data_IF_624953679876
#
_entry.id   IF_624953679876
#
_cell.length_a   1.000
_cell.length_b   1.000
_cell.length_c   1.000
_cell.angle_alpha   90.00
_cell.angle_beta   90.00
_cell.angle_gamma   90.00
#
_symmetry.space_group_name_H-M   'P 1'
#
loop_
_entity.id
_entity.type
_entity.pdbx_description
1 polymer ?
#
# COMPACT_ATOMS: atom_id res chain seq x y z
N UNK A 1 -31.03 -28.12 22.10
CA UNK A 1 -30.08 -27.24 22.30
C UNK A 1 -30.42 -26.04 21.15
N UNK A 2 -30.61 -24.96 21.25
CA UNK A 2 -30.92 -23.56 20.98
C UNK A 2 -29.61 -23.38 20.49
N UNK A 3 -29.46 -22.84 18.88
CA UNK A 3 -28.23 -22.35 18.08
C UNK A 3 -28.72 -21.02 18.59
N UNK A 4 -27.97 -20.20 19.41
CA UNK A 4 -28.54 -18.65 18.97
C UNK A 4 -27.29 -18.18 17.50
N UNK A 5 -28.05 -17.83 16.59
CA UNK A 5 -27.46 -17.28 15.49
C UNK A 5 -27.43 -15.52 15.76
N UNK A 6 -25.90 -15.60 15.70
CA UNK A 6 -25.74 -14.24 15.76
C UNK A 6 -25.69 -13.30 14.47
N UNK A 7 -27.14 -12.47 13.72
CA UNK A 7 -27.35 -11.56 12.60
C UNK A 7 -26.39 -10.53 12.72
N UNK A 8 -25.21 -11.34 11.60
CA UNK A 8 -24.47 -9.68 11.46
C UNK A 8 -24.76 -8.68 10.56
N UNK A 9 -25.00 -7.73 10.93
CA UNK A 9 -25.65 -5.92 10.53
C UNK A 9 -24.52 -6.31 9.36
N UNK A 10 -25.22 -5.56 7.90
CA UNK A 10 -24.69 -4.81 7.00
C UNK A 10 -25.04 -3.56 6.59
N UNK A 11 -24.10 -2.30 6.54
CA UNK A 11 -24.88 -1.48 6.07
C UNK A 11 -25.44 -0.82 5.11
N UNK A 12 -26.67 -0.34 5.01
CA UNK A 12 -27.13 0.10 3.68
C UNK A 12 -26.47 1.59 3.20
N UNK A 13 -26.14 1.58 2.11
CA UNK A 13 -25.91 3.20 1.53
C UNK A 13 -27.08 3.91 1.23
N UNK A 14 -26.95 5.55 1.37
CA UNK A 14 -28.21 6.23 1.33
C UNK A 14 -28.43 5.80 -0.04
N UNK A 15 -29.41 5.97 -0.81
CA UNK A 15 -30.04 6.45 -1.89
C UNK A 15 -29.23 6.97 -2.95
N UNK A 16 -28.78 7.11 -4.21
CA UNK A 16 -27.90 7.23 -4.64
C UNK A 16 -29.15 8.86 -5.94
N UNK A 17 -29.21 9.70 -5.46
CA UNK A 17 -29.83 10.93 -5.60
C UNK A 17 -28.83 11.17 -7.20
N UNK A 18 -29.57 10.80 -8.13
CA UNK A 18 -28.92 11.28 -9.34
C UNK A 18 -29.35 12.03 -10.08
N UNK A 19 -28.75 13.53 -9.46
CA UNK A 19 -29.04 14.44 -10.32
C UNK A 19 -28.44 14.72 -11.97
N UNK A 20 -28.93 14.40 -12.84
CA UNK A 20 -28.81 14.56 -14.86
C UNK A 20 -28.68 15.95 -14.37
N UNK A 21 -27.32 16.89 -14.15
CA UNK A 21 -27.55 18.24 -14.89
C UNK A 21 -26.67 18.18 -16.40
N UNK A 22 -28.02 18.68 -17.17
CA UNK A 22 -28.24 18.65 -18.40
C UNK A 22 -27.80 20.22 -18.72
N UNK A 23 -26.64 20.49 -18.69
CA UNK A 23 -26.14 21.54 -19.68
C UNK A 23 -24.79 21.32 -19.85
N UNK A 24 -24.63 21.56 -21.18
CA UNK A 24 -23.36 21.13 -21.80
C UNK A 24 -22.31 22.37 -21.50
N UNK A 25 -21.31 22.53 -21.16
CA UNK A 25 -20.07 23.23 -20.84
C UNK A 25 -19.09 23.58 -22.05
N UNK A 26 -19.19 24.80 -22.53
CA UNK A 26 -18.05 24.57 -23.72
C UNK A 26 -16.60 23.97 -23.52
N UNK A 27 -16.30 23.33 -24.72
CA UNK A 27 -15.58 23.19 -24.40
C UNK A 27 -13.73 24.10 -24.77
N UNK A 28 -13.19 24.26 -23.29
CA UNK A 28 -11.99 24.96 -23.20
C UNK A 28 -11.04 24.40 -24.17
N UNK A 29 -10.36 24.81 -24.95
CA UNK A 29 -9.38 24.67 -25.64
C UNK A 29 -8.04 24.97 -24.46
N UNK A 30 -7.58 24.13 -24.12
CA UNK A 30 -6.15 24.20 -22.93
C UNK A 30 -5.07 24.14 -24.01
N UNK A 31 -4.44 24.90 -25.02
CA UNK A 31 -3.02 25.25 -25.91
C UNK A 31 -1.82 25.83 -24.39
N UNK A 32 -1.09 24.25 -23.65
CA UNK A 32 -0.86 24.60 -22.62
C UNK A 32 0.89 23.99 -23.02
N UNK A 33 1.65 24.23 -23.49
CA UNK A 33 2.96 23.72 -23.24
C UNK A 33 3.36 23.26 -22.25
N UNK A 34 4.18 21.95 -22.21
CA UNK A 34 4.59 21.04 -21.44
C UNK A 34 6.14 21.43 -20.94
N UNK A 35 5.35 21.93 -19.62
CA UNK A 35 7.06 22.50 -18.68
C UNK A 35 7.53 20.94 -17.96
N UNK A 36 9.13 20.82 -18.15
CA UNK A 36 9.86 19.54 -17.77
C UNK A 36 9.63 19.63 -16.04
N UNK A 37 8.85 20.31 -15.45
CA UNK A 37 9.06 20.28 -13.99
C UNK A 37 7.56 19.68 -13.08
N UNK A 38 7.49 18.90 -13.82
CA UNK A 38 6.48 18.73 -12.65
C UNK A 38 6.98 17.29 -11.15
N UNK A 39 6.87 18.45 -10.45
CA UNK A 39 6.64 18.11 -8.64
C UNK A 39 5.89 17.62 -8.43
N UNK A 40 5.79 15.89 -8.36
CA UNK A 40 5.15 15.25 -7.55
C UNK A 40 4.55 15.87 -6.93
N UNK A 41 3.51 16.26 -6.60
CA UNK A 41 3.24 16.88 -5.36
C UNK A 41 2.43 15.29 -4.32
N UNK A 42 3.41 15.02 -3.38
CA UNK A 42 3.13 13.51 -2.42
C UNK A 42 2.85 14.72 -1.44
N UNK A 43 1.46 13.66 -0.58
CA UNK A 43 0.90 14.39 0.20
C UNK A 43 -0.79 15.11 0.20
N UNK A 44 -1.47 14.46 -0.51
CA UNK A 44 -2.95 14.73 -0.11
C UNK A 44 -2.70 13.99 1.23
N UNK A 45 -2.52 14.68 2.40
CA UNK A 45 -2.92 14.23 3.56
C UNK A 45 -4.57 13.80 3.51
N UNK A 46 -5.08 12.52 3.66
CA UNK A 46 -6.32 12.50 3.58
C UNK A 46 -7.07 12.63 4.84
N UNK A 47 -7.63 14.22 4.94
CA UNK A 47 -8.20 14.14 6.84
C UNK A 47 -8.54 12.43 6.80
N UNK A 48 -8.48 12.22 8.23
CA UNK A 48 -8.93 10.88 8.88
C UNK A 48 -10.67 11.47 8.95
N UNK A 49 -11.47 10.65 8.11
CA UNK A 49 -12.70 11.03 7.99
C UNK A 49 -13.73 10.19 9.08
N UNK A 50 -13.01 10.36 10.43
CA UNK A 50 -13.59 10.10 11.50
C UNK A 50 -14.79 10.39 12.11
N UNK A 51 -15.99 10.81 10.88
CA UNK A 51 -16.97 11.29 10.93
C UNK A 51 -17.98 9.82 11.52
N UNK A 52 -18.19 10.05 12.53
CA UNK A 52 -19.02 8.85 13.38
C UNK A 52 -20.57 8.52 12.04
N UNK A 53 -20.19 7.45 12.08
CA UNK A 53 -21.65 7.15 11.00
C UNK A 53 -22.75 6.70 11.71
N UNK A 54 -23.84 7.96 11.58
CA UNK A 54 -24.64 7.67 11.75
C UNK A 54 -25.81 6.44 11.78
N UNK A 55 -26.01 6.14 12.54
CA UNK A 55 -26.61 4.52 11.85
C UNK A 55 -28.27 4.68 11.43
N UNK A 56 -28.13 4.80 10.02
CA UNK A 56 -29.45 4.83 9.10
C UNK A 56 -30.02 3.74 10.02
N UNK A 57 -31.78 3.97 10.29
CA UNK A 57 -32.14 2.46 10.62
C UNK A 57 -32.32 2.09 9.51
N UNK A 58 -32.31 0.34 9.50
CA UNK A 58 -31.91 -0.22 8.49
C UNK A 58 -33.47 -0.72 7.99
N UNK A 59 -33.75 -0.60 6.74
CA UNK A 59 -34.98 -0.70 6.54
C UNK A 59 -34.56 -1.41 5.27
N UNK A 60 -35.67 -2.67 5.21
CA UNK A 60 -35.78 -3.69 4.20
C UNK A 60 -35.77 -3.42 2.95
N UNK A 61 -35.04 -4.07 1.98
CA UNK A 61 -35.08 -3.17 0.28
C UNK A 61 -37.03 -3.59 0.06
N UNK A 62 -38.15 -2.62 -0.48
CA UNK A 62 -39.02 -2.96 -0.99
C UNK A 62 -39.18 -3.51 -2.35
N UNK A 63 -40.16 -4.25 -2.61
CA UNK A 63 -40.62 -4.79 -4.01
C UNK A 63 -40.18 -3.21 -5.35
N UNK A 64 -40.91 -2.39 -5.06
CA UNK A 64 -40.87 -1.27 -5.90
C UNK A 64 -39.23 -0.86 -6.02
N UNK A 65 -38.73 -0.99 -4.81
CA UNK A 65 -36.94 -0.51 -4.96
C UNK A 65 -36.62 -1.56 -5.96
N UNK A 66 -36.57 -3.02 -5.35
CA UNK A 66 -36.05 -3.91 -6.61
C UNK A 66 -36.33 -4.03 -7.88
N UNK A 67 -37.85 -3.36 -8.07
CA UNK A 67 -38.08 -2.98 -8.99
C UNK A 67 -37.34 -1.74 -10.22
N UNK A 68 -37.42 -0.84 -9.51
CA UNK A 68 -36.92 -0.01 -9.87
C UNK A 68 -35.23 -0.18 -9.98
N UNK A 69 -34.31 -0.39 -9.41
CA UNK A 69 -33.08 -1.16 -9.71
C UNK A 69 -33.36 -1.86 -11.28
N UNK A 70 -33.97 -3.15 -10.93
CA UNK A 70 -34.36 -3.92 -12.09
C UNK A 70 -34.23 -3.36 -13.89
N UNK A 71 -35.74 -1.99 -13.82
CA UNK A 71 -35.44 -0.92 -14.76
C UNK A 71 -34.41 -0.14 -14.99
N UNK A 72 -33.63 0.64 -14.28
CA UNK A 72 -32.94 1.11 -14.27
C UNK A 72 -31.48 0.33 -14.92
N UNK A 73 -31.19 -1.07 -14.54
CA UNK A 73 -30.07 -1.83 -15.22
C UNK A 73 -30.60 -2.15 -16.42
N UNK A 74 -31.82 -2.53 -17.00
CA UNK A 74 -32.14 -2.81 -18.11
C UNK A 74 -32.20 -1.48 -19.41
N UNK A 75 -32.47 -0.67 -18.72
CA UNK A 75 -32.57 0.85 -19.33
C UNK A 75 -30.90 1.18 -19.64
N UNK A 76 -29.83 1.43 -18.66
CA UNK A 76 -28.66 0.78 -19.20
C UNK A 76 -27.86 -0.42 -20.51
N UNK A 77 -28.55 -1.50 -20.22
CA UNK A 77 -28.03 -2.20 -21.13
C UNK A 77 -28.59 -1.82 -22.58
N UNK A 78 -29.90 -1.12 -22.86
CA UNK A 78 -30.23 -0.68 -23.85
C UNK A 78 -29.53 0.27 -24.25
N UNK A 79 -28.31 0.96 -23.68
CA UNK A 79 -27.66 2.28 -24.41
C UNK A 79 -27.30 1.59 -25.13
N UNK A 80 -27.12 2.35 -26.67
CA UNK A 80 -26.17 2.19 -27.85
C UNK A 80 -24.93 1.66 -27.39
N UNK A 81 -24.34 2.55 -26.93
CA UNK A 81 -22.78 2.10 -26.32
C UNK A 81 -22.44 1.03 -26.35
N UNK A 82 -23.00 0.51 -25.73
CA UNK A 82 -23.43 -1.06 -25.25
C UNK A 82 -23.68 -2.31 -25.98
N UNK A 83 -24.43 -2.13 -27.44
CA UNK A 83 -24.37 -2.81 -28.32
C UNK A 83 -23.11 -3.44 -28.97
N UNK A 84 -22.54 -3.04 -28.90
CA UNK A 84 -20.59 -3.82 -29.65
C UNK A 84 -19.67 -4.13 -28.03
N UNK A 85 -20.52 -4.05 -26.88
CA UNK A 85 -20.04 -4.17 -25.67
C UNK A 85 -20.02 -5.81 -25.19
N UNK A 86 -19.46 -6.83 -24.38
CA UNK A 86 -19.65 -7.45 -23.13
C UNK A 86 -19.77 -7.13 -22.49
N UNK A 87 -21.12 -7.38 -21.41
CA UNK A 87 -21.15 -7.01 -20.63
C UNK A 87 -22.30 -7.77 -19.35
N UNK A 88 -20.92 -8.61 -18.42
CA UNK A 88 -22.37 -9.47 -17.11
C UNK A 88 -22.24 -8.32 -16.15
N UNK A 89 -23.33 -8.37 -15.64
CA UNK A 89 -24.08 -8.20 -14.74
C UNK A 89 -24.54 -8.92 -13.55
N UNK A 90 -24.02 -9.36 -12.23
CA UNK A 90 -25.18 -9.96 -11.53
C UNK A 90 -25.38 -8.85 -10.37
N UNK A 91 -26.77 -8.71 -9.74
CA UNK A 91 -27.10 -7.59 -8.63
C UNK A 91 -27.75 -8.74 -7.54
N UNK A 92 -26.82 -8.53 -6.38
CA UNK A 92 -27.25 -9.10 -5.42
C UNK A 92 -27.88 -9.13 -3.72
N UNK A 93 -29.19 -9.27 -3.28
CA UNK A 93 -29.39 -8.60 -2.16
C UNK A 93 -28.73 -9.02 -1.31
N UNK A 94 -28.05 -8.76 0.00
CA UNK A 94 -27.21 -9.45 0.71
C UNK A 94 -27.66 -9.76 1.98
N UNK A 95 -28.73 -8.87 2.02
CA UNK A 95 -30.09 -8.93 3.38
C UNK A 95 -30.74 -10.26 2.93
N UNK A 96 -31.53 -10.62 2.02
CA UNK A 96 -32.00 -12.07 1.70
C UNK A 96 -31.42 -12.66 1.16
N UNK A 97 -30.51 -12.55 0.83
CA UNK A 97 -29.47 -13.49 0.20
C UNK A 97 -30.00 -14.73 -1.21
N UNK A 98 -30.61 -12.96 -2.22
CA UNK A 98 -31.00 -13.52 -3.57
C UNK A 98 -30.70 -12.70 -4.51
N UNK A 99 -30.95 -12.81 -5.70
CA UNK A 99 -29.77 -12.19 -6.59
C UNK A 99 -31.43 -11.76 -7.12
N UNK A 100 -31.03 -10.58 -7.56
CA UNK A 100 -32.11 -9.65 -7.98
C UNK A 100 -31.88 -9.01 -9.84
N UNK A 101 -30.86 -9.55 -10.04
CA UNK A 101 -30.68 -9.58 -11.78
C UNK A 101 -29.51 -10.39 -11.67
N UNK A 102 -29.93 -10.59 -13.17
CA UNK A 102 -28.57 -11.78 -14.02
C UNK A 102 -28.66 -10.94 -15.72
N UNK A 103 -27.59 -10.31 -16.14
CA UNK A 103 -27.08 -10.68 -17.64
C UNK A 103 -25.91 -10.97 -17.29
N UNK A 104 -25.77 -12.51 -18.29
CA UNK A 104 -24.27 -12.62 -18.97
C UNK A 104 -23.60 -12.68 -17.52
N UNK A 105 -23.68 -12.84 -16.55
CA UNK A 105 -23.19 -13.40 -15.22
C UNK A 105 -21.72 -14.25 -15.31
N UNK A 106 -22.23 -14.93 -16.18
CA UNK A 106 -20.98 -16.12 -16.49
C UNK A 106 -19.92 -16.28 -17.23
N UNK A 107 -20.26 -15.12 -18.24
CA UNK A 107 -19.17 -14.81 -19.01
C UNK A 107 -17.60 -14.18 -18.40
N UNK A 108 -16.70 -14.63 -19.12
CA UNK A 108 -15.63 -14.33 -18.56
C UNK A 108 -15.02 -13.19 -19.04
N UNK A 109 -15.01 -12.79 -18.48
CA UNK A 109 -14.25 -11.16 -18.98
C UNK A 109 -12.90 -10.66 -18.59
N UNK A 110 -11.85 -9.98 -18.56
CA UNK A 110 -11.03 -9.76 -17.56
C UNK A 110 -11.07 -8.70 -16.62
N UNK A 111 -10.65 -9.41 -15.47
CA UNK A 111 -11.27 -8.48 -14.13
C UNK A 111 -10.59 -6.70 -14.15
N UNK A 112 -9.22 -6.96 -14.91
CA UNK A 112 -8.39 -5.36 -14.60
C UNK A 112 -8.31 -5.45 -12.89
N UNK A 113 -8.43 -4.13 -13.22
CA UNK A 113 -8.22 -3.24 -11.41
C UNK A 113 -9.28 -3.88 -10.50
N UNK A 114 -10.56 -4.44 -10.84
CA UNK A 114 -11.02 -5.04 -10.22
C UNK A 114 -10.27 -6.49 -9.14
N UNK A 115 -9.49 -7.39 -10.04
CA UNK A 115 -8.89 -8.02 -8.75
C UNK A 115 -8.03 -7.68 -7.99
N UNK A 116 -7.94 -6.66 -7.46
CA UNK A 116 -7.33 -5.72 -6.19
C UNK A 116 -8.78 -6.13 -4.93
N UNK A 117 -9.83 -6.74 -4.99
CA UNK A 117 -10.54 -6.55 -4.39
C UNK A 117 -10.42 -8.18 -3.58
N UNK A 118 -10.27 -9.11 -4.68
CA UNK A 118 -9.74 -10.41 -4.62
C UNK A 118 -8.64 -10.25 -3.49
N UNK A 119 -7.48 -9.57 -4.27
CA UNK A 119 -6.47 -9.71 -3.50
C UNK A 119 -6.47 -8.65 -2.42
N UNK A 120 -7.25 -7.97 -1.66
CA UNK A 120 -7.59 -7.20 -0.51
C UNK A 120 -8.45 -8.28 0.50
N UNK A 121 -9.39 -9.04 -0.24
CA UNK A 121 -10.49 -10.52 0.51
C UNK A 121 -9.14 -11.16 1.50
N UNK A 122 -7.83 -11.67 -0.06
CA UNK A 122 -7.39 -12.77 0.54
C UNK A 122 -6.29 -12.04 1.49
N UNK A 123 -5.81 -10.81 1.63
CA UNK A 123 -4.67 -10.56 2.33
C UNK A 123 -5.11 -10.60 3.60
N UNK A 124 -7.01 -10.06 3.89
CA UNK A 124 -7.26 -9.75 5.58
C UNK A 124 -7.52 -11.04 5.94
N UNK A 125 -7.97 -12.28 4.79
CA UNK A 125 -7.66 -13.40 5.47
C UNK A 125 -6.63 -14.03 6.06
N UNK A 126 -5.50 -14.28 5.13
CA UNK A 126 -4.10 -15.08 5.25
C UNK A 126 -3.06 -14.17 6.46
N UNK A 127 -3.40 -12.49 6.00
CA UNK A 127 -2.34 -11.72 7.13
C UNK A 127 -2.97 -11.13 8.12
N UNK A 128 -4.25 -11.37 8.51
CA UNK A 128 -5.02 -9.84 9.13
C UNK A 128 -5.20 -8.81 9.15
N UNK A 129 -5.92 -7.91 10.18
CA UNK A 129 -6.26 -6.52 9.65
C UNK A 129 -5.26 -5.84 10.74
N UNK A 130 -4.67 -6.29 10.82
CA UNK A 130 -3.35 -5.46 12.11
C UNK A 130 -2.25 -6.01 11.54
N UNK A 131 -2.02 -6.79 10.26
CA UNK A 131 -0.85 -7.03 9.79
C UNK A 131 -0.16 -5.60 9.21
N UNK A 132 1.27 -5.30 9.59
CA UNK A 132 2.24 -4.35 9.06
C UNK A 132 2.96 -4.60 8.23
N UNK A 133 3.88 -3.88 7.33
CA UNK A 133 4.68 -4.18 6.25
C UNK A 133 6.17 -3.15 7.26
N UNK A 134 6.81 -3.97 7.62
CA UNK A 134 8.17 -3.01 8.43
C UNK A 134 9.23 -2.46 7.78
N UNK A 135 9.80 -2.23 7.97
CA UNK A 135 10.67 -1.41 7.16
C UNK A 135 12.09 -1.31 8.66
N UNK A 136 13.31 -2.31 9.01
CA UNK A 136 13.75 -2.57 9.92
C UNK A 136 15.42 -1.98 9.90
N UNK A 137 15.86 -1.28 11.11
CA UNK A 137 16.99 -1.24 10.77
C UNK A 137 17.96 -1.41 11.79
N UNK A 138 18.94 -2.28 11.63
CA UNK A 138 20.04 -3.43 12.10
C UNK A 138 21.39 -2.66 12.24
N UNK A 139 21.94 -2.98 13.84
CA UNK A 139 23.41 -2.67 14.06
C UNK A 139 23.69 -3.72 13.79
N UNK A 140 25.42 -4.06 13.58
CA UNK A 140 26.46 -5.19 13.73
C UNK A 140 27.67 -4.73 13.97
N UNK A 141 27.86 -4.79 15.19
CA UNK A 141 29.02 -4.53 15.78
C UNK A 141 29.39 -4.16 16.99
N UNK A 142 30.19 -3.26 17.72
CA UNK A 142 30.64 -2.96 19.03
C UNK A 142 29.85 -0.95 18.88
N UNK A 143 29.28 -1.24 20.17
CA UNK A 143 29.31 0.51 20.80
C UNK A 143 30.53 1.15 21.48
N UNK A 144 31.18 2.24 20.86
CA UNK A 144 32.70 2.81 21.88
C UNK A 144 31.66 4.30 22.17
N UNK A 145 31.48 4.10 23.52
CA UNK A 145 30.96 5.19 24.61
C UNK A 145 32.33 6.48 24.65
N UNK A 146 32.31 7.30 24.57
CA UNK A 146 33.78 8.26 25.13
C UNK A 146 33.53 8.44 26.24
N UNK A 147 34.67 8.07 27.05
CA UNK A 147 34.83 8.03 28.57
C UNK A 147 34.92 9.11 29.47
N UNK A 148 34.30 10.46 28.55
CA UNK A 148 33.53 11.73 29.17
C UNK A 148 32.77 11.33 30.09
N UNK A 149 32.65 11.92 31.36
CA UNK A 149 32.03 11.61 32.57
C UNK A 149 30.44 12.23 32.02
N UNK A 150 29.45 11.17 32.13
CA UNK A 150 27.82 11.10 32.39
C UNK A 150 26.84 10.29 31.22
N UNK A 151 25.83 10.53 31.17
CA UNK A 151 24.91 10.15 30.60
C UNK A 151 25.09 10.16 28.70
N UNK A 152 25.29 11.46 28.87
CA UNK A 152 25.15 12.10 27.87
C UNK A 152 26.53 12.34 26.81
N UNK A 153 27.60 11.19 26.94
CA UNK A 153 28.80 11.27 26.47
C UNK A 153 28.40 10.71 24.70
N UNK A 154 29.00 11.36 24.24
CA UNK A 154 28.59 10.82 21.95
C UNK A 154 29.34 9.38 22.05
N UNK A 155 28.17 8.69 21.30
CA UNK A 155 28.29 7.32 21.23
C UNK A 155 28.87 7.03 19.79
N UNK A 156 29.71 6.41 19.45
CA UNK A 156 30.19 5.69 18.08
C UNK A 156 29.77 4.68 17.91
N UNK A 157 29.01 4.39 16.79
CA UNK A 157 29.17 2.84 16.21
C UNK A 157 30.23 2.86 15.37
N UNK A 158 30.88 1.23 15.65
CA UNK A 158 31.65 0.51 15.04
C UNK A 158 31.38 -0.80 14.25
N UNK A 159 30.50 -0.78 13.24
CA UNK A 159 30.25 -1.98 12.17
C UNK A 159 29.18 -1.38 11.27
N UNK A 160 28.67 -2.16 10.62
CA UNK A 160 27.46 -1.80 9.73
C UNK A 160 26.44 -1.66 10.11
N UNK A 161 25.49 -0.99 9.18
CA UNK A 161 24.00 -0.78 9.68
C UNK A 161 23.36 -1.57 8.29
N UNK A 162 22.70 -2.24 8.53
CA UNK A 162 21.46 -2.59 7.57
C UNK A 162 19.98 -2.06 7.79
N UNK A 163 19.72 -1.89 6.59
CA UNK A 163 17.87 -1.56 6.43
C UNK A 163 17.53 -2.87 5.82
N UNK A 164 16.84 -3.52 6.55
CA UNK A 164 15.89 -4.35 6.03
C UNK A 164 14.70 -4.14 5.19
N UNK A 165 14.33 -4.16 3.97
CA UNK A 165 12.89 -3.78 3.23
C UNK A 165 11.95 -4.72 3.45
N UNK A 166 10.41 -4.42 4.19
CA UNK A 166 9.25 -5.27 4.07
C UNK A 166 8.42 -4.92 3.28
N UNK A 167 8.51 -4.29 1.69
CA UNK A 167 7.82 -4.12 0.58
C UNK A 167 7.02 -3.07 1.00
N UNK A 168 7.07 -2.01 1.82
CA UNK A 168 6.51 -1.02 2.03
C UNK A 168 5.82 -0.66 1.00
N UNK A 169 4.94 -0.23 0.12
CA UNK A 169 5.06 0.39 -1.08
C UNK A 169 5.10 1.92 -1.38
N UNK A 170 4.59 2.88 0.03
CA UNK A 170 5.15 4.03 0.26
C UNK A 170 5.95 4.42 1.53
N UNK A 171 7.03 4.84 1.31
CA UNK A 171 7.60 5.46 2.27
C UNK A 171 8.30 6.57 1.91
N UNK A 172 7.79 7.77 2.93
CA UNK A 172 8.45 9.46 2.44
C UNK A 172 9.02 9.57 3.43
N UNK A 173 9.85 10.81 2.98
CA UNK A 173 11.11 11.52 3.86
C UNK A 173 11.07 11.35 5.26
N UNK A 174 9.74 12.13 5.25
CA UNK A 174 9.31 12.09 7.04
C UNK A 174 10.11 10.88 7.31
N UNK A 175 9.12 9.76 7.30
CA UNK A 175 9.34 8.27 7.55
C UNK A 175 10.89 8.11 7.56
N UNK A 176 11.49 8.33 6.72
CA UNK A 176 12.89 7.76 6.68
C UNK A 176 14.09 8.44 7.89
N UNK A 177 13.46 9.68 7.71
CA UNK A 177 13.92 10.89 9.09
C UNK A 177 13.68 10.67 10.57
N UNK A 178 12.36 10.12 10.59
CA UNK A 178 11.89 9.33 11.72
C UNK A 178 13.16 8.12 12.48
N UNK A 179 13.20 7.53 11.24
CA UNK A 179 14.11 6.51 11.81
C UNK A 179 15.73 7.29 11.95
N UNK A 180 16.20 7.48 11.30
CA UNK A 180 17.40 8.85 11.73
C UNK A 180 17.07 9.20 12.82
N UNK A 181 16.12 9.78 13.40
CA UNK A 181 15.71 10.70 14.69
C UNK A 181 15.78 9.75 16.05
N UNK A 182 14.97 8.76 15.99
CA UNK A 182 15.10 7.39 16.51
C UNK A 182 16.66 6.70 16.76
N UNK A 183 17.47 6.59 15.76
CA UNK A 183 19.00 6.64 16.78
C UNK A 183 19.84 7.59 17.10
N UNK A 184 19.76 8.66 16.23
CA UNK A 184 20.02 9.71 17.32
C UNK A 184 19.45 10.10 18.50
N UNK A 185 18.31 10.05 19.12
CA UNK A 185 17.72 9.76 20.39
C UNK A 185 18.34 8.19 21.30
N UNK A 186 19.56 7.43 20.82
CA UNK A 186 19.90 6.79 21.17
C UNK A 186 21.58 7.29 21.77
N UNK A 187 21.22 8.31 21.51
CA UNK A 187 22.98 8.89 21.90
C UNK A 187 24.51 8.94 20.79
N UNK A 188 23.17 8.50 19.33
CA UNK A 188 24.87 8.29 18.67
C UNK A 188 24.76 9.47 17.60
N UNK A 189 26.34 9.75 17.82
CA UNK A 189 26.86 10.71 17.06
C UNK A 189 27.58 10.70 15.70
N UNK A 190 28.07 9.47 15.46
CA UNK A 190 29.36 8.30 14.57
C UNK A 190 28.67 7.35 14.30
N UNK A 191 29.01 6.94 12.77
CA UNK A 191 28.81 5.58 12.21
C UNK A 191 30.02 5.35 11.29
N UNK A 192 30.91 4.65 11.88
CA UNK A 192 31.99 3.84 11.08
C UNK A 192 31.44 2.50 11.12
N UNK A 193 31.08 2.42 9.83
CA UNK A 193 30.99 1.33 8.74
C UNK A 193 29.93 1.78 7.47
N UNK A 194 29.38 0.46 6.63
CA UNK A 194 29.06 0.72 5.87
C UNK A 194 27.57 0.25 5.93
N UNK A 195 26.53 1.19 5.11
CA UNK A 195 25.42 0.84 5.37
C UNK A 195 24.91 0.59 4.41
N UNK A 196 24.18 -0.93 4.40
CA UNK A 196 23.67 -1.93 3.36
C UNK A 196 21.67 -1.64 3.22
N UNK A 197 21.59 -1.74 1.94
CA UNK A 197 20.16 -2.34 1.81
C UNK A 197 20.15 -3.94 1.77
N UNK A 198 19.22 -4.45 2.85
CA UNK A 198 18.40 -5.90 2.47
C UNK A 198 17.36 -5.75 1.73
N UNK A 199 17.13 -6.26 0.30
CA UNK A 199 16.49 -6.49 -0.44
C UNK A 199 16.27 -8.01 -0.37
N UNK A 200 16.39 -8.61 0.83
CA UNK A 200 16.35 -10.23 0.58
C UNK A 200 14.88 -10.60 0.59
N UNK A 201 14.05 -9.90 1.19
CA UNK A 201 12.02 -10.14 1.13
C UNK A 201 11.65 -11.01 0.24
N UNK A 202 12.38 -10.85 -1.68
CA UNK A 202 11.55 -11.19 -2.74
C UNK A 202 12.97 -11.27 -3.42
N UNK A 203 12.72 -12.13 -4.62
CA UNK A 203 13.63 -11.94 -5.36
C UNK A 203 13.93 -10.78 -6.28
N UNK A 204 15.13 -11.12 -7.28
CA UNK A 204 15.74 -9.41 -7.84
C UNK A 204 14.99 -9.31 -8.89
N UNK A 205 13.73 -9.51 -9.07
CA UNK A 205 12.69 -8.92 -10.39
C UNK A 205 12.94 -7.71 -10.01
N UNK A 206 12.85 -6.48 -10.71
CA UNK A 206 12.16 -5.40 -10.38
C UNK A 206 10.90 -4.88 -11.07
N UNK A 207 10.37 -5.66 -11.99
CA UNK A 207 8.75 -5.56 -12.58
C UNK A 207 8.62 -6.27 -12.32
N UNK A 208 7.11 -6.40 -12.58
CA UNK A 208 5.85 -7.39 -12.17
C UNK A 208 5.80 -8.13 -13.82
N UNK A 209 5.66 -9.45 -13.53
CA UNK A 209 5.69 -10.47 -14.60
C UNK A 209 4.33 -10.10 -15.77
N UNK A 210 3.50 -9.61 -15.11
CA UNK A 210 2.59 -8.86 -16.26
C UNK A 210 2.94 -6.98 -16.91
N UNK A 211 4.20 -6.62 -16.70
CA UNK A 211 4.14 -5.24 -16.99
C UNK A 211 4.81 -5.15 -18.66
N UNK A 212 4.39 -3.90 -18.95
CA UNK A 212 4.74 -4.33 -20.39
C UNK A 212 6.11 -3.15 -20.75
N UNK A 213 6.06 -3.05 -21.90
CA UNK A 213 7.71 -1.70 -21.88
C UNK A 213 6.98 -0.55 -22.04
N UNK A 214 5.47 -0.15 -21.94
CA UNK A 214 5.12 0.90 -21.99
C UNK A 214 4.68 1.59 -20.30
N UNK A 215 4.61 0.50 -20.01
CA UNK A 215 4.50 0.71 -18.52
C UNK A 215 5.49 1.69 -17.40
N UNK A 216 6.32 2.69 -18.35
CA UNK A 216 7.70 2.99 -17.73
C UNK A 216 7.24 3.88 -16.40
N UNK A 217 5.98 4.44 -16.23
CA UNK A 217 5.62 4.85 -14.98
C UNK A 217 5.13 3.92 -13.60
N UNK A 218 5.20 2.70 -14.14
CA UNK A 218 5.48 1.84 -12.93
C UNK A 218 6.37 1.87 -12.26
N UNK A 219 6.17 1.98 -10.66
CA UNK A 219 7.36 2.15 -9.38
C UNK A 219 7.90 0.83 -9.69
N UNK A 220 9.58 0.51 -9.20
CA UNK A 220 10.03 -0.71 -8.91
C UNK A 220 9.50 -1.48 -7.99
N UNK A 221 9.31 -2.64 -8.24
CA UNK A 221 9.01 -3.88 -7.17
C UNK A 221 10.21 -4.26 -6.21
N UNK A 222 10.49 -3.05 -5.04
CA UNK A 222 11.98 -3.39 -4.69
C UNK A 222 11.10 -3.40 -3.09
N UNK A 223 11.87 -4.54 -2.31
CA UNK A 223 11.47 -4.76 -0.93
C UNK A 223 11.66 -3.07 0.04
N UNK A 224 13.07 -2.65 -0.46
CA UNK A 224 13.69 -1.25 0.09
C UNK A 224 13.60 -0.14 -1.12
N UNK A 225 12.81 0.97 -1.44
CA UNK A 225 12.84 1.74 -2.45
C UNK A 225 12.31 3.21 -1.58
N UNK A 226 12.60 4.65 -2.34
CA UNK A 226 12.16 5.41 -2.21
C UNK A 226 12.26 6.44 -3.16
N UNK A 227 11.31 7.39 -3.54
CA UNK A 227 10.76 7.88 -4.82
C UNK A 227 10.61 6.91 -6.03
N UNK A 228 10.10 5.74 -5.54
CA UNK A 228 10.20 5.08 -6.86
C UNK A 228 11.75 4.65 -7.79
N UNK A 229 12.55 4.87 -6.87
CA UNK A 229 13.68 4.43 -6.61
C UNK A 229 14.91 3.63 -6.01
N UNK A 230 15.95 3.16 -6.91
CA UNK A 230 16.72 2.15 -5.83
C UNK A 230 17.59 3.41 -4.68
N UNK A 231 17.07 3.95 -4.19
CA UNK A 231 17.82 5.04 -3.33
C UNK A 231 17.53 4.97 -1.92
N UNK A 232 17.09 4.42 -1.38
CA UNK A 232 16.10 4.65 -0.12
C UNK A 232 17.76 4.74 0.83
N UNK A 233 18.69 4.00 1.15
CA UNK A 233 19.82 3.82 1.47
C UNK A 233 20.61 5.09 1.15
N UNK A 234 20.72 6.00 0.31
CA UNK A 234 21.22 7.08 -0.25
C UNK A 234 20.48 8.29 0.98
N UNK A 235 19.33 8.44 0.72
CA UNK A 235 18.24 9.39 1.38
C UNK A 235 18.55 9.10 3.05
N UNK A 236 18.43 7.79 3.95
CA UNK A 236 18.53 7.56 4.62
C UNK A 236 20.09 7.88 5.49
N UNK A 237 21.22 7.39 4.79
CA UNK A 237 22.26 8.73 4.71
C UNK A 237 22.08 10.00 5.02
N UNK A 238 21.13 10.86 4.26
CA UNK A 238 21.16 12.04 4.10
C UNK A 238 20.40 12.17 5.13
N UNK A 239 19.44 11.54 5.46
CA UNK A 239 18.44 11.96 6.87
C UNK A 239 19.88 11.66 8.31
N UNK A 240 20.34 10.83 8.30
CA UNK A 240 20.94 10.79 9.57
C UNK A 240 22.47 11.64 9.31
N UNK A 241 22.82 12.15 8.41
CA UNK A 241 23.20 13.56 8.55
C UNK A 241 22.71 14.75 8.97
N UNK A 242 21.97 14.93 8.38
CA UNK A 242 20.97 15.94 8.92
C UNK A 242 20.66 15.80 10.22
N UNK A 243 20.16 15.16 10.76
CA UNK A 243 20.10 14.69 12.36
C UNK A 243 21.45 14.65 12.83
N UNK A 244 22.30 15.54 12.64
CA UNK A 244 23.83 15.18 13.38
C UNK A 244 24.76 14.25 13.63
N UNK A 245 24.19 13.01 13.13
CA UNK A 245 24.95 12.01 13.30
C UNK A 245 25.89 11.57 11.86
N UNK A 246 27.20 11.99 12.23
CA UNK A 246 28.29 11.67 10.84
C UNK A 246 28.28 9.81 10.83
N UNK A 247 28.56 9.34 9.62
CA UNK A 247 28.73 8.64 8.75
C UNK A 247 29.90 8.45 7.97
N UNK A 248 31.30 7.73 7.98
CA UNK A 248 32.07 7.77 7.91
C UNK A 248 31.95 6.41 6.14
N UNK A 249 31.46 5.59 6.42
CA UNK A 249 31.35 4.41 5.27
C UNK A 249 30.56 4.59 4.02
N UNK A 250 30.84 3.78 3.41
CA UNK A 250 30.12 3.40 1.97
C UNK A 250 28.60 3.26 2.16
N UNK A 251 27.83 3.00 0.97
CA UNK A 251 26.40 2.48 0.65
C UNK A 251 26.66 1.28 -0.14
N UNK A 252 25.84 0.14 -0.25
CA UNK A 252 25.68 -0.97 -0.89
C UNK A 252 24.75 -1.96 -0.52
N UNK A 253 24.44 -3.22 -1.07
CA UNK A 253 22.97 -4.12 -1.04
C UNK A 253 23.83 -5.35 -0.54
N UNK A 254 23.16 -6.03 0.41
CA UNK A 254 23.99 -7.14 1.66
C UNK A 254 22.77 -7.82 2.25
N UNK A 255 22.64 -9.05 2.40
CA UNK A 255 21.62 -9.40 2.83
C UNK A 255 21.79 -9.38 4.83
N UNK A 256 20.83 -9.10 5.80
CA UNK A 256 21.46 -9.09 7.04
C UNK A 256 22.08 -9.96 7.68
N UNK A 257 23.26 -10.31 8.00
CA UNK A 257 23.64 -11.41 8.96
C UNK A 257 22.97 -12.19 9.83
N UNK A 258 22.66 -13.48 10.00
CA UNK A 258 21.97 -14.17 11.08
C UNK A 258 22.54 -14.40 12.60
N UNK A 259 23.47 -13.43 12.45
CA UNK A 259 24.49 -13.51 14.02
C UNK A 259 24.49 -11.66 14.51
N UNK A 260 24.67 -11.68 15.32
CA UNK A 260 25.43 -10.24 15.93
C UNK A 260 24.53 -9.05 15.65
N UNK A 261 23.03 -9.34 15.25
CA UNK A 261 22.50 -8.16 14.92
C UNK A 261 21.66 -7.68 16.43
N UNK A 262 21.23 -6.14 16.08
CA UNK A 262 20.65 -5.48 17.05
C UNK A 262 19.68 -4.41 16.33
N UNK A 263 18.45 -4.77 16.38
CA UNK A 263 17.03 -3.84 16.00
C UNK A 263 17.48 -2.63 16.41
N UNK A 264 17.49 -1.68 16.00
CA UNK A 264 17.57 -0.19 16.71
C UNK A 264 16.60 0.76 15.83
N UNK A 265 16.17 0.81 14.92
CA UNK A 265 14.98 1.59 14.73
C UNK A 265 14.17 0.57 13.85
N UNK A 266 12.72 0.82 13.98
CA UNK A 266 11.64 -0.06 12.66
C UNK A 266 10.94 1.60 12.32
N UNK A 267 9.91 1.14 11.52
CA UNK A 267 9.13 2.04 10.82
C UNK A 267 7.66 0.73 10.51
N UNK A 268 6.73 1.31 10.44
CA UNK A 268 5.33 0.24 10.20
C UNK A 268 4.33 0.89 9.54
N UNK A 269 4.11 0.26 8.50
CA UNK A 269 3.03 1.00 7.51
C UNK A 269 2.09 -0.37 7.85
N UNK A 270 0.60 0.00 8.26
CA UNK A 270 -0.34 -0.99 8.20
C UNK A 270 -1.06 -0.98 6.98
N UNK A 271 -1.25 -2.61 6.95
CA UNK A 271 -2.25 -2.89 5.69
C UNK A 271 -3.33 -2.52 5.44
N UNK A 272 -4.25 -1.87 6.05
CA UNK A 272 -5.14 -0.77 6.05
C UNK A 272 -5.01 0.17 5.32
N UNK A 273 -3.68 0.92 5.75
CA UNK A 273 -3.19 2.46 5.04
C UNK A 273 -2.83 1.99 3.50
N UNK A 274 -2.13 0.56 3.05
CA UNK A 274 -2.20 0.04 2.02
C UNK A 274 -2.95 -0.09 1.34
N UNK A 275 -4.28 -0.66 1.64
CA UNK A 275 -5.31 -1.12 1.00
C UNK A 275 -6.24 0.13 0.15
N UNK A 276 -6.19 0.86 1.20
CA UNK A 276 -6.92 2.00 1.00
C UNK A 276 -6.92 2.89 -0.58
N UNK A 277 -5.23 3.01 -0.98
CA UNK A 277 -4.82 3.58 -2.35
C UNK A 277 -4.96 2.33 -3.46
N UNK A 278 -4.88 1.02 -2.62
CA UNK A 278 -5.00 -0.08 -3.59
C UNK A 278 -6.43 0.04 -4.52
N UNK A 279 -7.62 -0.13 -3.51
CA UNK A 279 -9.00 -0.06 -3.90
C UNK A 279 -9.26 1.38 -4.58
N UNK A 280 -9.12 2.36 -3.95
CA UNK A 280 -9.39 3.63 -4.21
C UNK A 280 -9.20 4.45 -5.58
N UNK A 281 -7.22 4.03 -5.33
CA UNK A 281 -7.03 4.82 -6.63
C UNK A 281 -6.59 3.67 -7.45
N UNK A 282 -6.83 2.58 -7.48
CA UNK A 282 -6.09 1.55 -7.95
C UNK A 282 -4.57 1.24 -8.30
N UNK A 283 -3.62 1.44 -7.16
CA UNK A 283 -2.67 1.69 -7.01
C UNK A 283 -1.98 0.38 -7.22
N UNK A 284 -1.40 -0.21 -8.43
CA UNK A 284 -0.57 -1.10 -8.19
C UNK A 284 0.51 -1.62 -7.61
N UNK A 285 1.58 -0.70 -7.51
CA UNK A 285 2.30 -0.62 -6.24
C UNK A 285 1.97 -1.25 -4.92
N UNK A 286 0.26 -0.88 -4.27
CA UNK A 286 0.29 -1.62 -3.14
C UNK A 286 -0.73 -2.48 -3.57
N UNK A 287 -0.88 -3.12 -4.77
CA UNK A 287 -1.82 -4.54 -4.72
C UNK A 287 -0.04 -5.57 -4.60
N UNK A 288 0.98 -5.44 -6.06
CA UNK A 288 1.80 -5.68 -6.13
C UNK A 288 2.52 -6.13 -4.56
N UNK A 289 2.85 -5.46 -3.79
CA UNK A 289 3.74 -5.14 -2.45
C UNK A 289 2.70 -6.30 -1.48
N UNK A 290 1.06 -5.91 -1.75
CA UNK A 290 0.21 -6.48 -0.51
C UNK A 290 0.64 -8.53 -1.29
N UNK A 291 0.27 -8.89 -2.43
CA UNK A 291 0.92 -9.75 -2.81
C UNK A 291 1.66 -10.77 -2.82
N UNK A 292 2.65 -10.00 -2.55
CA UNK A 292 4.27 -10.38 -2.03
C UNK A 292 4.35 -10.22 -0.80
N UNK A 293 4.17 -9.45 0.26
CA UNK A 293 3.41 -10.11 1.35
C UNK A 293 2.36 -10.98 2.20
N UNK A 294 2.03 -11.94 1.43
CA UNK A 294 1.17 -13.07 1.47
C UNK A 294 2.19 -13.98 1.25
N UNK A 295 2.80 -14.00 0.37
CA UNK A 295 3.76 -15.00 -0.33
C UNK A 295 4.53 -15.22 0.86
N UNK A 296 5.16 -13.67 0.93
CA UNK A 296 6.95 -13.85 2.47
C UNK A 296 5.94 -14.43 3.41
N UNK A 297 4.77 -14.32 3.89
CA UNK A 297 4.23 -14.54 5.17
C UNK A 297 4.05 -16.16 5.06
N UNK A 298 4.04 -16.97 4.17
CA UNK A 298 3.47 -18.72 3.49
C UNK A 298 5.70 -19.00 3.68
N UNK A 299 5.97 -18.68 3.07
CA UNK A 299 7.53 -18.52 2.52
C UNK A 299 8.51 -17.89 2.78
N UNK A 300 9.01 -17.08 3.64
CA UNK A 300 10.28 -16.41 4.26
C UNK A 300 10.49 -15.52 3.01
N UNK A 301 11.72 -15.63 3.02
CA UNK A 301 12.37 -14.64 2.28
C UNK A 301 13.15 -15.20 1.03
N UNK A 302 13.01 -14.17 0.03
CA UNK A 302 13.27 -15.10 -1.67
C UNK A 302 12.08 -15.08 -2.31
N UNK A 303 10.97 -15.04 -1.80
CA UNK A 303 9.89 -15.42 -2.34
C UNK A 303 9.69 -14.77 -3.91
N UNK A 304 9.09 -15.62 -4.54
CA UNK A 304 8.93 -15.46 -6.53
C UNK A 304 7.62 -15.35 -6.99
N UNK A 305 6.49 -14.17 -7.76
CA UNK A 305 5.73 -14.14 -7.97
C UNK A 305 4.89 -15.68 -8.27
N UNK A 306 6.08 -16.62 -8.51
CA UNK A 306 5.07 -17.96 -8.87
C UNK A 306 4.81 -19.03 -7.78
N UNK A 307 5.20 -18.42 -6.55
CA UNK A 307 4.46 -18.93 -5.29
C UNK A 307 3.22 -18.72 -4.78
N UNK A 308 2.69 -17.42 -5.82
CA UNK A 308 1.28 -16.81 -5.60
C UNK A 308 0.13 -16.91 -6.10
#
# INVERSE_FOLDING_TARGET
>A
IASSGTSKQYRTHPKPTIVVDTKPTPADTITGEISDNDTIVADTVYADDTTPFDSVPFTKATDEWKQSITAGVDSLLNNPLLETSVCGIELWDLDDDISLYRHDERQRLRPASTMKVMTAITALKELGDDYNFTTKVYYTGSVSDSTANGDDAPRSWHGDIYVVGGMAPTISQSDIASLARTIRQQGVDSIFGTVYADQSFKDGKKWASGWCWDDKHNPLLLPLKYNNKDNFVEEFISQLRRNGIYVSGSQGTRTLPSRSTRCVAELHRSLKSVMRPMLKNSNNNCAESVFYAMIHSQYGDGVTANQG
#
